data_IF_332732176915
#
_entry.id   IF_332732176915
#
_cell.length_a   1.000
_cell.length_b   1.000
_cell.length_c   1.000
_cell.angle_alpha   90.00
_cell.angle_beta   90.00
_cell.angle_gamma   90.00
#
_symmetry.space_group_name_H-M   'P 1'
#
loop_
_entity.id
_entity.type
_entity.pdbx_description
1 polymer ?
#
# COMPACT_ATOMS: atom_id res chain seq x y z
N UNK A 1 6.18 -16.82 11.58
CA UNK A 1 7.09 -15.96 12.05
C UNK A 1 6.78 -14.68 12.58
N UNK A 2 7.65 -13.78 13.44
CA UNK A 2 7.70 -12.35 13.91
C UNK A 2 8.73 -11.67 13.08
N UNK A 3 8.70 -10.92 12.61
CA UNK A 3 9.49 -9.81 11.96
C UNK A 3 10.27 -9.19 12.76
N UNK A 4 11.59 -8.91 13.01
CA UNK A 4 12.20 -7.70 13.40
C UNK A 4 11.63 -6.32 13.42
N UNK A 5 11.36 -5.95 11.91
CA UNK A 5 11.44 -4.58 11.72
C UNK A 5 10.59 -4.52 10.58
N UNK A 6 10.77 -3.48 9.94
CA UNK A 6 10.20 -3.51 8.32
C UNK A 6 11.69 -3.55 7.27
N UNK A 7 12.72 -3.11 8.19
CA UNK A 7 13.74 -3.46 7.24
C UNK A 7 14.14 -5.01 6.98
N UNK A 8 13.69 -5.87 7.88
CA UNK A 8 13.77 -7.31 7.93
C UNK A 8 13.20 -7.75 6.96
N UNK A 9 11.56 -7.62 7.39
CA UNK A 9 10.80 -8.10 6.39
C UNK A 9 10.83 -7.34 5.03
N UNK A 10 11.07 -5.95 4.28
CA UNK A 10 11.79 -5.71 2.98
C UNK A 10 12.87 -6.45 2.37
N UNK A 11 13.71 -7.06 3.67
CA UNK A 11 15.66 -7.83 2.86
C UNK A 11 14.41 -9.08 2.25
N UNK A 12 13.33 -9.91 3.07
CA UNK A 12 12.80 -10.92 2.71
C UNK A 12 12.08 -10.76 1.45
N UNK A 13 11.49 -9.80 1.43
CA UNK A 13 10.52 -9.35 -0.51
C UNK A 13 11.55 -9.44 -1.04
N UNK A 14 12.50 -8.57 -0.65
CA UNK A 14 13.67 -8.44 -2.11
C UNK A 14 14.74 -9.91 -2.31
N UNK A 15 14.12 -10.74 -1.52
CA UNK A 15 14.82 -12.37 -1.86
C UNK A 15 13.77 -12.39 -2.41
N UNK A 16 12.07 -12.91 -2.10
CA UNK A 16 11.37 -13.27 -3.07
C UNK A 16 11.14 -12.89 -4.45
N UNK A 17 11.62 -11.33 -4.61
CA UNK A 17 11.29 -10.61 -5.68
C UNK A 17 12.49 -10.37 -6.55
N UNK A 18 13.15 -11.63 -6.22
CA UNK A 18 14.69 -11.52 -7.24
C UNK A 18 14.76 -11.68 -8.63
N UNK A 19 14.03 -12.15 -8.96
CA UNK A 19 13.28 -12.11 -10.36
C UNK A 19 13.37 -11.05 -11.52
N UNK A 20 12.85 -9.99 -10.49
CA UNK A 20 12.75 -8.61 -11.54
C UNK A 20 13.99 -7.83 -10.81
N UNK A 21 14.88 -8.44 -9.98
CA UNK A 21 16.48 -7.42 -10.39
C UNK A 21 17.03 -7.38 -11.56
N UNK A 22 17.36 -6.09 -11.98
CA UNK A 22 17.59 -5.37 -13.25
C UNK A 22 16.77 -5.13 -14.40
N UNK A 23 15.32 -5.47 -14.08
CA UNK A 23 14.41 -5.50 -15.11
C UNK A 23 13.67 -3.82 -14.62
N UNK A 24 14.59 -2.80 -13.70
CA UNK A 24 14.10 -2.17 -14.19
C UNK A 24 12.40 -1.56 -13.05
N UNK A 25 12.29 -2.20 -12.31
CA UNK A 25 10.96 -1.88 -11.97
C UNK A 25 10.42 -1.11 -11.02
N UNK A 26 9.17 -0.30 -10.88
CA UNK A 26 8.49 1.03 -10.52
C UNK A 26 8.03 0.01 -9.12
N UNK A 27 8.96 0.85 -7.87
CA UNK A 27 8.42 -0.03 -6.77
C UNK A 27 7.55 1.44 -6.21
N UNK A 28 6.15 1.37 -6.21
CA UNK A 28 5.05 2.10 -5.26
C UNK A 28 4.44 1.93 -4.21
N UNK A 29 5.31 2.62 -3.37
CA UNK A 29 5.18 2.13 -1.95
C UNK A 29 3.94 2.96 -1.00
N UNK A 30 2.95 2.19 -0.46
CA UNK A 30 1.71 3.23 0.37
C UNK A 30 2.17 3.68 1.17
N UNK A 31 2.31 5.13 1.43
CA UNK A 31 2.39 5.83 2.57
C UNK A 31 1.40 5.79 3.70
N UNK A 32 1.92 5.92 4.94
CA UNK A 32 3.49 5.81 5.19
C UNK A 32 4.43 4.59 5.38
N UNK A 33 3.74 3.94 6.51
CA UNK A 33 4.78 2.80 6.64
C UNK A 33 5.78 1.79 5.80
N UNK A 34 5.06 2.00 4.35
CA UNK A 34 5.81 0.98 3.18
C UNK A 34 7.00 2.06 2.54
N UNK A 35 7.22 3.24 2.95
CA UNK A 35 7.98 4.11 2.30
C UNK A 35 9.36 4.09 1.94
N UNK A 36 9.62 2.87 3.82
CA UNK A 36 11.17 2.87 3.98
C UNK A 36 11.34 1.70 3.80
N UNK A 37 10.66 0.50 3.52
CA UNK A 37 10.30 -0.55 2.80
C UNK A 37 10.94 -0.29 0.92
N UNK A 38 9.92 0.39 0.51
CA UNK A 38 9.75 0.35 -0.81
C UNK A 38 11.54 1.14 -1.29
N UNK A 39 12.07 1.97 -0.67
CA UNK A 39 13.25 2.55 -0.59
C UNK A 39 14.40 1.69 -0.21
N UNK A 40 14.20 0.14 0.26
CA UNK A 40 14.84 -0.46 0.24
C UNK A 40 14.42 -1.77 -0.93
N UNK A 41 13.91 -2.22 -1.20
CA UNK A 41 13.72 -2.35 -2.37
C UNK A 41 13.78 -2.04 -3.47
N UNK A 42 13.44 -0.76 -3.90
CA UNK A 42 13.96 0.04 -5.26
C UNK A 42 15.99 -0.46 -5.55
N UNK A 43 16.17 -0.23 -4.23
CA UNK A 43 17.78 -0.07 -4.38
C UNK A 43 18.39 -1.51 -4.63
N UNK A 44 17.54 -2.54 -3.96
CA UNK A 44 17.94 -4.16 -4.06
C UNK A 44 17.86 -4.65 -5.16
N UNK A 45 16.38 -4.46 -5.73
CA UNK A 45 15.76 -4.59 -7.30
C UNK A 45 16.52 -4.07 -8.44
N UNK A 46 17.43 -2.55 -7.86
CA UNK A 46 18.13 -1.76 -8.83
C UNK A 46 16.27 -1.37 -9.95
N UNK A 47 16.07 -0.21 -9.06
CA UNK A 47 14.31 -0.23 -9.46
C UNK A 47 14.34 1.45 -9.35
N UNK A 48 13.16 1.78 -9.61
CA UNK A 48 12.84 3.42 -8.75
C UNK A 48 12.21 3.33 -7.49
N UNK A 49 11.56 4.46 -7.01
CA UNK A 49 10.98 4.53 -6.05
C UNK A 49 9.67 5.59 -6.23
N UNK A 50 8.54 5.43 -5.98
CA UNK A 50 7.43 6.38 -6.12
C UNK A 50 6.53 5.93 -4.73
N UNK A 51 5.58 6.50 -4.63
CA UNK A 51 4.48 6.27 -4.05
C UNK A 51 3.08 6.61 -4.78
N UNK A 52 2.30 5.71 -4.66
CA UNK A 52 0.75 6.06 -4.56
C UNK A 52 0.06 6.10 -3.67
N UNK A 53 -1.02 7.12 -3.66
CA UNK A 53 -1.65 8.00 -2.74
C UNK A 53 -3.13 7.20 -2.61
N UNK A 54 -3.31 6.36 -1.44
CA UNK A 54 -4.59 6.21 -0.96
C UNK A 54 -4.72 6.06 0.10
N UNK A 55 -5.90 6.16 0.55
CA UNK A 55 -6.77 6.08 2.12
C UNK A 55 -7.73 4.99 2.13
N UNK A 56 -7.64 4.67 3.79
CA UNK A 56 -8.58 3.84 4.06
C UNK A 56 -10.30 4.83 4.06
N UNK A 57 -11.25 4.33 4.03
CA UNK A 57 -12.40 5.04 4.63
C UNK A 57 -12.71 4.21 5.74
N UNK A 58 -12.66 4.64 6.57
CA UNK A 58 -12.69 4.38 8.47
C UNK A 58 -14.19 4.10 8.82
N UNK A 59 -14.27 3.18 9.78
CA UNK A 59 -15.51 2.90 10.38
C UNK A 59 -16.10 4.07 11.37
N UNK A 60 -17.75 4.68 11.30
CA UNK A 60 -17.82 5.51 12.29
C UNK A 60 -17.55 5.60 13.60
N UNK A 61 -17.62 4.25 14.35
CA UNK A 61 -17.06 3.89 15.35
C UNK A 61 -15.53 3.10 16.22
N UNK A 62 -14.93 2.99 15.17
CA UNK A 62 -13.78 2.69 15.10
C UNK A 62 -12.66 3.00 13.76
N UNK A 63 -12.24 4.02 13.81
CA UNK A 63 -10.97 4.64 12.76
C UNK A 63 -9.84 3.71 12.63
N UNK A 64 -10.06 2.33 13.13
CA UNK A 64 -8.72 1.65 13.16
C UNK A 64 -9.10 0.99 11.39
N UNK A 65 -10.46 0.52 12.02
CA UNK A 65 -11.09 -0.52 11.21
C UNK A 65 -11.46 0.09 9.85
N UNK A 66 -11.19 -0.27 8.52
CA UNK A 66 -11.48 0.33 6.81
C UNK A 66 -12.66 -0.90 6.39
N UNK A 67 -13.81 0.45 6.14
CA UNK A 67 -14.53 -0.36 5.54
C UNK A 67 -14.63 -0.07 3.74
N UNK A 68 -14.01 0.84 3.76
CA UNK A 68 -13.21 0.99 2.41
C UNK A 68 -12.08 1.49 1.86
N UNK A 69 -11.85 2.22 0.82
CA UNK A 69 -10.63 2.91 -0.10
C UNK A 69 -10.97 3.56 -0.60
N UNK A 70 -10.33 5.15 -0.75
CA UNK A 70 -10.55 6.03 -1.81
C UNK A 70 -8.88 6.40 -2.16
N UNK A 71 -8.83 6.34 -3.58
CA UNK A 71 -7.60 7.14 -4.71
C UNK A 71 -7.64 8.28 -4.63
N UNK A 72 -6.53 8.65 -5.22
CA UNK A 72 -6.78 10.19 -5.98
C UNK A 72 -7.69 10.40 -6.93
N UNK A 73 -7.97 9.58 -7.36
CA UNK A 73 -9.05 10.31 -8.96
C UNK A 73 -10.40 10.44 -7.94
N UNK A 74 -10.55 9.80 -6.70
CA UNK A 74 -11.65 9.77 -5.79
C UNK A 74 -12.64 8.39 -6.32
N UNK A 75 -12.21 7.31 -7.20
CA UNK A 75 -12.57 5.82 -6.86
C UNK A 75 -12.61 5.72 -5.81
N UNK A 76 -13.31 4.68 -5.48
CA UNK A 76 -13.86 4.15 -3.81
C UNK A 76 -13.77 2.86 -3.92
N UNK A 77 -13.44 2.24 -3.48
CA UNK A 77 -13.98 0.76 -2.85
C UNK A 77 -14.92 0.62 -1.62
N UNK A 78 -15.72 -0.45 -1.68
CA UNK A 78 -16.30 -0.44 -0.52
C UNK A 78 -17.18 -1.69 -0.41
N UNK A 79 -16.53 -2.01 1.19
CA UNK A 79 -16.54 -3.29 1.23
C UNK A 79 -17.96 -3.91 1.83
N UNK A 80 -18.46 -5.15 1.54
CA UNK A 80 -19.65 -5.74 1.65
C UNK A 80 -20.15 -5.12 3.03
N UNK A 81 -19.56 -5.66 4.16
CA UNK A 81 -20.04 -5.40 5.00
C UNK A 81 -20.12 -3.83 6.30
N UNK A 82 -19.58 -2.80 4.73
CA UNK A 82 -20.12 -1.08 5.49
C UNK A 82 -21.01 -0.74 6.21
N UNK A 83 -22.09 -1.53 5.18
CA UNK A 83 -23.37 -1.00 6.49
C UNK A 83 -23.36 -2.00 7.41
N UNK A 84 -23.23 -2.93 7.61
CA UNK A 84 -23.43 -3.54 8.86
C UNK A 84 -22.17 -3.02 10.11
N UNK A 85 -21.32 -2.79 9.62
CA UNK A 85 -19.96 -1.59 10.63
C UNK A 85 -20.57 -0.31 10.37
N UNK A 86 -21.98 0.46 10.55
CA UNK A 86 -22.30 1.51 10.72
C UNK A 86 -22.60 2.48 9.89
N UNK A 87 -21.51 2.21 8.78
CA UNK A 87 -20.99 3.25 7.71
C UNK A 87 -22.23 3.53 6.83
N UNK A 88 -23.46 4.52 7.02
CA UNK A 88 -24.40 4.75 6.08
C UNK A 88 -23.74 5.67 4.96
N UNK A 89 -25.27 5.33 3.64
CA UNK A 89 -24.39 6.34 2.46
C UNK A 89 -24.19 7.63 2.52
N UNK A 90 -24.64 8.81 3.79
CA UNK A 90 -24.42 9.73 3.51
C UNK A 90 -22.97 10.01 4.70
N UNK A 91 -22.75 9.09 5.72
CA UNK A 91 -21.36 8.62 6.34
C UNK A 91 -20.08 8.78 5.20
N UNK A 92 -20.56 7.72 4.06
CA UNK A 92 -19.37 7.36 3.39
C UNK A 92 -18.82 8.63 2.94
N UNK A 93 -20.07 9.62 2.20
CA UNK A 93 -19.52 10.66 1.81
C UNK A 93 -19.18 11.88 2.16
N UNK A 94 -19.25 12.10 3.57
CA UNK A 94 -18.43 12.57 4.29
C UNK A 94 -17.08 12.19 4.49
N UNK A 95 -17.11 10.80 4.56
CA UNK A 95 -15.93 10.38 4.36
C UNK A 95 -14.43 10.08 3.90
N UNK A 96 -15.76 10.44 2.74
CA UNK A 96 -14.38 9.91 1.15
C UNK A 96 -13.77 11.30 0.97
N UNK A 97 -14.93 12.79 1.02
CA UNK A 97 -14.31 14.16 1.38
C UNK A 97 -13.46 14.61 1.96
N UNK A 98 -13.24 14.06 3.54
CA UNK A 98 -12.21 14.14 4.08
C UNK A 98 -10.80 13.42 3.80
N UNK A 99 -10.98 12.39 3.44
CA UNK A 99 -9.59 11.13 2.98
C UNK A 99 -8.98 11.87 1.77
N UNK A 100 -9.92 12.50 0.93
CA UNK A 100 -9.18 12.50 -0.30
C UNK A 100 -8.84 14.56 -0.15
N UNK A 101 -9.13 14.99 0.65
CA UNK A 101 -8.51 16.39 0.93
C UNK A 101 -6.86 16.10 1.72
N UNK A 102 -6.70 14.93 2.33
CA UNK A 102 -5.40 14.71 2.81
C UNK A 102 -4.52 14.21 1.57
N UNK A 103 -5.56 13.33 0.53
CA UNK A 103 -4.61 12.56 -0.40
C UNK A 103 -4.04 13.52 -1.15
N UNK A 104 -4.88 14.92 -1.28
CA UNK A 104 -4.51 16.20 -2.04
C UNK A 104 -3.44 16.75 -1.61
N UNK A 105 -3.73 16.93 0.23
CA UNK A 105 -2.49 17.44 0.46
C UNK A 105 -0.87 17.19 0.83
N UNK A 106 -1.11 15.83 0.78
CA UNK A 106 -0.02 15.03 0.38
C UNK A 106 1.21 15.03 -0.73
N UNK A 107 0.09 14.80 -1.95
CA UNK A 107 0.33 15.49 -3.36
C UNK A 107 0.78 16.37 -3.36
N UNK A 108 0.57 17.69 -2.82
CA UNK A 108 0.91 18.92 -2.57
C UNK A 108 2.60 18.75 -1.97
N UNK A 109 2.69 18.24 -1.30
CA UNK A 109 3.81 17.67 -0.36
C UNK A 109 5.06 17.10 -0.82
N UNK A 110 4.47 15.65 -2.13
CA UNK A 110 5.42 14.81 -2.26
C UNK A 110 5.52 15.08 -3.60
N UNK A 111 5.03 15.87 -4.40
CA UNK A 111 5.36 16.14 -5.96
C UNK A 111 6.90 16.87 -6.03
N UNK A 112 6.89 18.10 -5.32
CA UNK A 112 8.08 19.04 -5.35
C UNK A 112 9.48 18.12 -5.13
N UNK A 113 9.14 16.85 -4.20
CA UNK A 113 10.95 16.01 -3.95
C UNK A 113 10.21 15.20 -4.48
N UNK A 114 9.89 14.44 -5.25
CA UNK A 114 9.94 13.47 -6.34
C UNK A 114 8.62 13.47 -7.15
N UNK A 115 8.34 13.79 -8.44
CA UNK A 115 7.74 14.03 -8.95
C UNK A 115 6.88 12.92 -9.65
N UNK A 116 6.00 12.87 -9.92
CA UNK A 116 4.80 11.20 -10.37
C UNK A 116 5.57 10.40 -11.32
N UNK A 117 6.05 9.22 -11.23
CA UNK A 117 6.94 8.57 -12.31
C UNK A 117 5.42 7.55 -13.04
N UNK A 118 5.45 7.96 -14.36
CA UNK A 118 4.16 7.07 -15.04
C UNK A 118 4.86 5.51 -15.38
N UNK A 119 3.48 4.80 -14.86
CA UNK A 119 3.54 3.73 -14.47
C UNK A 119 3.43 2.96 -15.75
N UNK A 120 3.04 3.41 -16.90
CA UNK A 120 2.68 2.53 -18.01
C UNK A 120 3.69 2.14 -18.53
N UNK A 121 3.69 0.55 -19.48
CA UNK A 121 4.73 -0.51 -19.70
C UNK A 121 5.96 -0.49 -18.40
N UNK A 122 5.96 -0.13 -17.54
CA UNK A 122 6.71 -0.51 -16.23
C UNK A 122 6.20 -1.98 -15.54
N UNK A 123 7.28 -2.84 -15.13
CA UNK A 123 6.80 -3.56 -14.20
C UNK A 123 6.74 -3.15 -12.71
N UNK A 124 5.32 -2.94 -11.98
CA UNK A 124 4.94 -1.99 -10.60
C UNK A 124 4.70 -3.22 -10.09
N UNK A 125 5.85 -2.81 -8.45
CA UNK A 125 5.23 -3.36 -7.61
C UNK A 125 5.13 -2.94 -6.66
N UNK A 126 3.74 -3.06 -5.89
CA UNK A 126 3.14 -2.38 -4.87
C UNK A 126 3.53 -2.89 -3.74
N UNK A 127 3.74 -2.06 -2.66
CA UNK A 127 4.36 -2.43 -1.13
C UNK A 127 3.83 -1.55 -0.44
N UNK A 128 3.32 -2.50 0.58
CA UNK A 128 3.27 -2.27 2.38
C UNK A 128 3.66 -3.41 3.00
N UNK A 129 3.67 -2.65 4.34
CA UNK A 129 3.92 -3.63 5.19
C UNK A 129 3.32 -4.56 5.98
N UNK A 130 1.86 -4.72 5.67
CA UNK A 130 1.15 -5.91 5.72
C UNK A 130 -0.10 -5.29 5.16
N UNK A 131 -1.24 -6.51 5.26
CA UNK A 131 -2.77 -6.18 5.02
C UNK A 131 -3.48 -6.80 6.21
N UNK A 132 -4.11 -5.39 6.49
CA UNK A 132 -5.36 -6.37 7.24
C UNK A 132 -6.98 -6.31 6.31
N UNK A 133 -7.07 -5.48 6.00
CA UNK A 133 -8.89 -5.61 5.18
C UNK A 133 -8.10 -5.91 3.70
N UNK A 134 -6.96 -5.08 3.32
CA UNK A 134 -6.78 -5.07 1.70
C UNK A 134 -7.53 -3.96 1.04
N UNK A 135 -8.04 -3.27 2.00
CA UNK A 135 -9.04 -1.98 0.86
C UNK A 135 -7.80 -1.16 0.52
N UNK A 136 -6.94 -0.69 1.38
CA UNK A 136 -5.93 0.15 0.27
C UNK A 136 -5.25 -0.31 -0.16
N UNK A 137 -4.74 -1.53 -0.72
CA UNK A 137 -4.25 -2.24 -1.58
C UNK A 137 -4.95 -2.57 -3.05
N UNK A 138 -6.43 -2.58 -2.49
CA UNK A 138 -7.05 -2.85 -3.84
C UNK A 138 -7.36 -1.58 -4.07
N UNK A 139 -7.44 -0.49 -3.98
CA UNK A 139 -7.87 0.98 -4.29
C UNK A 139 -6.27 0.95 -4.96
N UNK A 140 -5.28 0.74 -4.46
CA UNK A 140 -4.11 1.23 -5.36
C UNK A 140 -3.86 0.47 -6.65
N UNK A 141 -3.67 -0.91 -6.55
CA UNK A 141 -4.20 -1.41 -7.54
C UNK A 141 -4.88 -1.14 -8.94
N UNK A 142 -6.34 -1.06 -8.60
CA UNK A 142 -7.03 -0.59 -9.75
C UNK A 142 -6.75 0.75 -9.57
N UNK A 143 -6.11 1.61 -9.40
CA UNK A 143 -5.89 2.78 -9.95
C UNK A 143 -4.59 2.88 -10.83
N UNK A 144 -3.56 1.57 -10.79
CA UNK A 144 -2.64 1.11 -11.06
C UNK A 144 -2.89 0.85 -12.67
N UNK A 145 -3.52 -0.36 -12.59
CA UNK A 145 -4.45 -0.82 -13.46
C UNK A 145 -4.74 0.05 -14.78
N UNK A 146 -5.77 0.83 -14.31
CA UNK A 146 -5.79 1.91 -15.20
C UNK A 146 -4.42 2.49 -16.29
N UNK A 147 -3.32 2.65 -15.73
CA UNK A 147 -2.23 2.98 -16.13
C UNK A 147 -1.48 2.35 -16.90
N UNK A 148 -2.01 1.03 -17.43
CA UNK A 148 -1.92 0.04 -17.94
C UNK A 148 0.00 -0.72 -17.79
N UNK A 149 0.35 -0.68 -16.50
CA UNK A 149 1.59 -1.38 -16.84
C UNK A 149 1.86 -2.44 -17.02
N UNK A 150 3.15 -2.73 -17.35
CA UNK A 150 3.13 -4.35 -18.14
C UNK A 150 3.27 -5.27 -17.37
N UNK A 151 3.45 -5.21 -15.94
CA UNK A 151 3.05 -6.43 -14.74
C UNK A 151 2.88 -5.82 -13.78
N UNK A 152 2.04 -5.92 -12.87
CA UNK A 152 1.30 -5.24 -12.06
C UNK A 152 1.30 -6.57 -10.94
N UNK A 153 2.24 -6.61 -9.67
CA UNK A 153 2.48 -7.16 -9.00
C UNK A 153 1.97 -6.56 -7.43
N UNK A 154 1.76 -7.47 -6.13
CA UNK A 154 1.55 -6.36 -4.89
C UNK A 154 2.51 -7.71 -3.76
N UNK A 155 2.84 -6.48 -3.27
CA UNK A 155 4.38 -7.77 -2.02
C UNK A 155 4.19 -6.89 -0.76
N UNK A 156 3.78 -8.01 -0.33
CA UNK A 156 3.53 -7.63 1.07
C UNK A 156 4.14 -8.96 2.18
N UNK A 157 4.65 -8.04 3.42
CA UNK A 157 5.00 -9.17 4.35
C UNK A 157 4.17 -10.37 4.68
N UNK A 158 3.04 -9.38 5.37
CA UNK A 158 1.93 -10.55 5.74
C UNK A 158 0.55 -9.80 5.55
N UNK A 159 -0.23 -10.71 5.49
CA UNK A 159 -1.74 -10.84 4.97
C UNK A 159 -2.28 -12.00 5.52
N UNK A 160 -4.13 -11.90 5.51
CA UNK A 160 -4.59 -13.03 6.10
C UNK A 160 -5.42 -14.03 4.68
N UNK A 161 -5.33 -14.86 5.06
CA UNK A 161 -5.51 -15.95 3.39
C UNK A 161 -6.57 -14.99 2.69
N UNK A 162 -8.23 -14.80 3.16
CA UNK A 162 -9.44 -14.12 2.51
C UNK A 162 -8.45 -13.11 2.04
N UNK A 163 -7.74 -12.44 2.71
CA UNK A 163 -7.54 -10.60 2.11
C UNK A 163 -6.82 -11.35 0.69
N UNK A 164 -6.02 -11.77 0.95
CA UNK A 164 -4.62 -12.32 -0.35
C UNK A 164 -6.08 -12.75 -1.83
N UNK A 165 -6.97 -13.64 -1.10
CA UNK A 165 -7.63 -13.95 -2.46
C UNK A 165 -8.33 -12.98 -3.05
N UNK A 166 -8.72 -11.69 -2.10
CA UNK A 166 -9.21 -10.73 -2.82
C UNK A 166 -7.91 -9.93 -3.72
N UNK A 167 -7.13 -9.67 -3.00
CA UNK A 167 -6.12 -8.89 -3.72
C UNK A 167 -5.40 -9.76 -5.12
N UNK A 168 -5.74 -10.94 -5.12
CA UNK A 168 -5.74 -11.81 -6.52
C UNK A 168 -6.36 -11.34 -7.54
N UNK A 169 -7.05 -11.03 -7.50
CA UNK A 169 -8.52 -10.47 -8.65
C UNK A 169 -7.71 -8.87 -9.45
N UNK A 170 -6.95 -8.10 -8.37
CA UNK A 170 -6.38 -6.98 -8.88
C UNK A 170 -5.08 -7.02 -9.43
N UNK A 171 -4.20 -8.25 -9.22
CA UNK A 171 -2.68 -7.78 -9.54
C UNK A 171 -2.47 -9.48 -10.46
N UNK A 172 -1.39 -8.76 -10.65
CA UNK A 172 -0.82 -10.41 -12.03
C UNK A 172 -0.18 -11.06 -11.14
N UNK A 173 0.77 -10.95 -10.09
CA UNK A 173 1.08 -11.61 -8.80
C UNK A 173 0.75 -11.20 -7.87
N UNK A 174 0.81 -12.02 -6.43
CA UNK A 174 0.81 -11.68 -5.57
C UNK A 174 2.23 -12.15 -4.34
N UNK A 175 2.93 -11.18 -4.10
CA UNK A 175 4.39 -12.08 -2.95
C UNK A 175 3.88 -12.05 -1.73
N UNK A 176 3.51 -12.82 -0.78
CA UNK A 176 3.62 -12.78 0.82
C UNK A 176 4.40 -13.82 1.04
N UNK A 177 5.12 -13.11 2.48
CA UNK A 177 5.72 -13.89 2.94
C UNK A 177 5.05 -15.01 3.56
N UNK A 178 4.29 -14.58 3.88
CA UNK A 178 3.16 -15.39 5.60
C UNK A 178 2.24 -14.77 5.61
N UNK A 179 0.94 -16.15 5.68
CA UNK A 179 -0.44 -15.23 5.65
C UNK A 179 -1.11 -16.00 6.82
N UNK A 180 -1.23 -15.97 7.95
CA UNK A 180 -1.53 -16.40 8.99
C UNK A 180 -2.63 -17.07 8.98
N UNK A 181 -3.37 -17.50 9.79
CA UNK A 181 -4.96 -18.04 9.91
C UNK A 181 -5.78 -17.08 10.93
N UNK A 182 -4.71 -16.64 12.51
CA UNK A 182 -4.90 -15.90 13.01
C UNK A 182 -4.12 -14.07 13.03
N UNK A 183 -4.74 -13.88 12.12
CA UNK A 183 -4.50 -12.15 12.55
C UNK A 183 -5.81 -11.27 12.56
N UNK A 184 -4.69 -10.30 14.03
CA UNK A 184 -5.99 -9.31 14.55
C UNK A 184 -5.00 -7.80 13.66
N UNK A 185 -4.04 -7.39 13.74
CA UNK A 185 -2.98 -6.33 13.11
C UNK A 185 -1.58 -6.65 12.61
N UNK A 186 -1.36 -5.80 11.54
CA UNK A 186 -0.57 -5.73 11.05
C UNK A 186 1.09 -5.81 12.08
N UNK A 187 0.98 -5.12 13.24
CA UNK A 187 2.03 -4.90 14.35
C UNK A 187 2.37 -6.00 14.71
N UNK A 188 1.32 -6.90 14.90
CA UNK A 188 1.40 -8.13 15.56
C UNK A 188 2.51 -8.90 15.16
N UNK A 189 2.96 -8.60 13.87
CA UNK A 189 4.01 -9.46 13.15
C UNK A 189 5.12 -9.39 13.00
N UNK A 190 5.40 -7.97 14.07
CA UNK A 190 6.78 -7.41 14.11
C UNK A 190 7.07 -7.07 15.45
N UNK A 191 8.42 -7.52 16.15
CA UNK A 191 9.06 -7.05 16.94
C UNK A 191 9.23 -5.51 17.31
N UNK A 192 9.70 -4.35 16.71
CA UNK A 192 9.85 -3.56 16.39
C UNK A 192 8.81 -2.53 15.27
N UNK A 193 7.85 -1.80 15.55
CA UNK A 193 6.83 -1.59 14.55
C UNK A 193 6.64 0.06 14.41
N UNK A 194 7.23 0.90 14.80
CA UNK A 194 7.65 2.53 15.11
C UNK A 194 6.48 3.59 13.88
N UNK A 195 6.18 4.13 14.29
CA UNK A 195 5.38 4.71 13.21
C UNK A 195 5.60 5.82 12.66
N UNK A 196 6.30 5.66 11.08
CA UNK A 196 6.75 6.35 9.93
C UNK A 196 6.17 8.11 10.41
N UNK A 197 6.66 8.77 10.28
CA UNK A 197 6.12 10.00 10.31
C UNK A 197 6.54 10.82 8.54
N UNK A 198 5.87 12.03 8.36
CA UNK A 198 6.38 12.62 7.35
C UNK A 198 7.42 12.92 7.37
N UNK A 199 8.05 13.54 8.32
CA UNK A 199 9.78 13.87 7.76
C UNK A 199 10.26 12.75 7.71
N UNK A 200 10.23 11.80 7.67
CA UNK A 200 10.42 10.53 7.48
C UNK A 200 10.36 10.13 5.62
N UNK A 201 9.19 10.18 5.32
CA UNK A 201 8.86 10.31 4.07
C UNK A 201 9.11 11.24 3.49
N UNK A 202 9.51 12.24 3.32
CA UNK A 202 9.61 13.57 2.70
C UNK A 202 11.25 13.47 2.37
N UNK A 203 12.00 13.37 3.60
CA UNK A 203 13.60 12.92 3.28
C UNK A 203 13.98 11.38 2.32
N UNK A 204 12.96 10.21 2.45
CA UNK A 204 13.37 9.33 1.45
C UNK A 204 13.11 10.32 0.39
N UNK A 205 11.94 10.28 0.06
CA UNK A 205 11.42 10.84 -1.29
C UNK A 205 12.68 11.87 -2.04
N UNK A 206 13.15 12.73 -1.10
CA UNK A 206 14.08 13.62 -1.80
C UNK A 206 15.34 13.18 -2.46
N UNK A 207 15.48 12.19 -2.13
CA UNK A 207 16.91 11.11 -2.21
C UNK A 207 16.71 10.16 -3.62
N UNK A 208 14.98 9.99 -3.38
CA UNK A 208 14.97 9.04 -4.76
C UNK A 208 15.43 9.31 -5.92
#
# INVERSE_FOLDING_TARGET
>A
MIFADRHQAASLLAQALAAYKGQHPLILAIPRGAVPMGQQLAKALHGELDVVLVRKLRAPFNPEFAVGSIDESGWTYVADYAASAGASAAYLEQEKQAQLAIIRQRRTQYTPLRPPIDPAGRIVIVVDDGLATGATMISALHALRAKKPAKLICAVPVAPPDTLEKIREYADEVVCLQAPAFFQAVGQFYADFPQVDDAEVEAILSQA
#
